data_IF_157433839323
#
_entry.id   IF_157433839323
#
_cell.length_a   1.000
_cell.length_b   1.000
_cell.length_c   1.000
_cell.angle_alpha   90.00
_cell.angle_beta   90.00
_cell.angle_gamma   90.00
#
_symmetry.space_group_name_H-M   'P 1'
#
loop_
_entity.id
_entity.type
_entity.pdbx_description
1 polymer ?
#
# COMPACT_ATOMS: atom_id res chain seq x y z
N UNK A 1 -8.70 -13.95 -27.74
CA UNK A 1 -8.66 -13.23 -26.63
C UNK A 1 -8.38 -11.73 -25.83
N UNK A 2 -9.76 -11.63 -24.98
CA UNK A 2 -10.15 -10.20 -24.46
C UNK A 2 -8.80 -9.70 -23.71
N UNK A 3 -8.44 -8.86 -23.90
CA UNK A 3 -6.85 -8.19 -23.47
C UNK A 3 -7.30 -7.43 -21.56
N UNK A 4 -6.44 -8.50 -20.75
CA UNK A 4 -6.19 -8.29 -20.02
C UNK A 4 -6.35 -6.98 -19.08
N UNK A 5 -7.22 -6.20 -18.41
CA UNK A 5 -6.89 -4.68 -17.72
C UNK A 5 -7.02 -4.79 -16.49
N UNK A 6 -5.73 -4.03 -15.79
CA UNK A 6 -5.80 -4.30 -14.32
C UNK A 6 -5.26 -2.88 -13.71
N UNK A 7 -6.02 -2.18 -13.28
CA UNK A 7 -6.35 -0.81 -11.96
C UNK A 7 -5.55 -1.14 -10.56
N UNK A 8 -4.22 -0.66 -10.54
CA UNK A 8 -3.21 -0.48 -9.43
C UNK A 8 -3.71 0.33 -8.66
N UNK A 9 -4.36 0.67 -7.31
CA UNK A 9 -5.16 1.64 -6.81
C UNK A 9 -4.36 1.96 -5.31
N UNK A 10 -3.58 3.22 -5.59
CA UNK A 10 -3.17 3.61 -4.15
C UNK A 10 -3.73 4.93 -4.37
N UNK A 11 -3.94 5.51 -3.78
CA UNK A 11 -4.62 7.13 -3.55
C UNK A 11 -3.42 7.73 -2.95
N UNK A 12 -2.70 8.00 -2.02
CA UNK A 12 -1.63 8.71 -1.35
C UNK A 12 -0.52 7.58 -1.27
N UNK A 13 0.67 8.62 -1.96
CA UNK A 13 1.88 8.33 -1.92
C UNK A 13 3.10 9.13 -0.79
N UNK A 14 3.46 8.35 0.25
CA UNK A 14 3.86 9.56 1.12
C UNK A 14 5.75 8.92 1.49
N UNK A 15 6.23 7.88 0.81
CA UNK A 15 7.34 7.82 0.67
C UNK A 15 7.68 6.79 1.43
N UNK A 16 6.90 6.01 2.73
CA UNK A 16 7.20 5.28 3.07
C UNK A 16 7.51 3.31 2.95
N UNK A 17 7.46 2.26 3.64
CA UNK A 17 7.50 1.07 3.04
C UNK A 17 6.60 0.23 2.01
N UNK A 18 5.06 0.92 2.68
CA UNK A 18 4.31 0.32 1.46
C UNK A 18 4.49 0.83 0.34
N UNK A 19 4.81 1.83 0.11
CA UNK A 19 4.79 2.60 -1.34
C UNK A 19 6.09 1.74 -1.86
N UNK A 20 7.37 1.91 -1.38
CA UNK A 20 8.33 1.07 -1.75
C UNK A 20 7.91 -0.58 -2.47
N UNK A 21 7.26 -1.20 -1.46
CA UNK A 21 6.72 -2.36 -2.00
C UNK A 21 5.52 -2.25 -3.22
N UNK A 22 4.79 -0.97 -3.32
CA UNK A 22 3.74 -1.38 -4.10
C UNK A 22 4.82 -0.67 -5.55
N UNK A 23 5.84 -0.12 -5.60
CA UNK A 23 6.58 0.01 -7.13
C UNK A 23 6.99 -0.96 -7.53
N UNK A 24 8.13 -2.40 -6.51
CA UNK A 24 8.50 -3.41 -7.34
C UNK A 24 7.38 -4.54 -7.73
N UNK A 25 5.97 -4.42 -7.28
CA UNK A 25 4.74 -5.35 -7.31
C UNK A 25 4.37 -4.43 -8.60
N UNK A 26 4.20 -3.51 -8.63
CA UNK A 26 3.30 -2.48 -10.01
C UNK A 26 4.69 -2.86 -11.05
N UNK A 27 5.46 -2.70 -11.22
CA UNK A 27 6.63 -2.80 -12.21
C UNK A 27 6.38 -4.28 -12.77
N UNK A 28 6.56 -5.03 -12.01
CA UNK A 28 6.53 -6.48 -12.00
C UNK A 28 4.87 -7.22 -12.72
N UNK A 29 3.89 -6.57 -12.09
CA UNK A 29 2.37 -6.36 -12.59
C UNK A 29 2.26 -6.37 -13.98
N UNK A 30 3.24 -4.69 -14.46
CA UNK A 30 3.33 -4.11 -15.34
C UNK A 30 3.81 -5.28 -16.62
N UNK A 31 4.72 -5.92 -16.36
CA UNK A 31 5.85 -6.31 -17.11
C UNK A 31 4.92 -7.55 -17.71
N UNK A 32 3.38 -8.25 -17.01
CA UNK A 32 2.96 -9.16 -17.38
C UNK A 32 1.37 -9.38 -17.77
N UNK A 33 1.27 -8.43 -17.73
CA UNK A 33 -0.42 -8.02 -17.67
C UNK A 33 -0.60 -6.71 -18.99
N UNK A 34 -1.69 -6.99 -20.20
CA UNK A 34 -1.10 -6.40 -21.16
C UNK A 34 -1.56 -4.63 -21.06
N UNK A 35 -2.46 -4.26 -20.06
CA UNK A 35 -2.77 -3.15 -20.04
C UNK A 35 -2.72 -2.65 -18.35
N UNK A 36 -1.97 -1.76 -17.96
CA UNK A 36 -2.27 -1.77 -16.36
C UNK A 36 -1.90 -0.07 -16.29
N UNK A 37 -3.28 0.50 -15.36
CA UNK A 37 -3.62 1.65 -14.86
C UNK A 37 -3.28 2.09 -13.38
N UNK A 38 -2.78 3.24 -13.46
CA UNK A 38 -2.97 3.41 -11.70
C UNK A 38 -3.75 4.60 -11.62
N UNK A 39 -4.27 4.35 -10.79
CA UNK A 39 -5.44 5.03 -10.01
C UNK A 39 -4.79 6.15 -8.98
N UNK A 40 -4.25 7.29 -8.73
CA UNK A 40 -3.55 8.02 -7.73
C UNK A 40 -3.29 9.70 -7.45
N UNK A 41 -3.38 10.02 -6.40
CA UNK A 41 -3.93 11.61 -6.41
C UNK A 41 -2.30 12.59 -6.70
N UNK A 42 -1.19 11.52 -6.56
CA UNK A 42 0.32 11.79 -6.84
C UNK A 42 0.83 11.90 -8.12
N UNK A 43 1.31 12.93 -8.66
CA UNK A 43 1.67 12.82 -9.54
C UNK A 43 3.28 12.89 -9.89
N UNK A 44 4.05 13.50 -8.72
CA UNK A 44 5.55 13.47 -8.68
C UNK A 44 6.33 12.11 -8.56
N UNK A 45 5.91 11.09 -7.71
CA UNK A 45 6.48 10.02 -7.60
C UNK A 45 6.32 8.99 -8.56
N UNK A 46 5.51 9.13 -9.41
CA UNK A 46 5.51 7.85 -10.70
C UNK A 46 6.18 7.98 -11.78
N UNK A 47 7.53 8.76 -11.50
CA UNK A 47 8.52 8.55 -12.49
C UNK A 47 9.20 7.08 -12.53
N UNK A 48 9.29 6.45 -11.72
CA UNK A 48 9.65 5.25 -11.48
C UNK A 48 8.84 3.95 -11.87
N UNK A 49 8.07 3.99 -12.59
CA UNK A 49 7.06 3.11 -13.27
C UNK A 49 7.38 3.15 -14.55
N UNK A 50 7.24 1.71 -14.93
CA UNK A 50 7.38 1.95 -16.74
C UNK A 50 5.97 1.46 -16.82
N UNK A 51 5.60 1.42 -18.38
CA UNK A 51 4.07 0.56 -19.16
C UNK A 51 3.05 0.77 -18.43
N UNK A 52 2.81 2.17 -17.27
CA UNK A 52 1.78 1.96 -16.50
C UNK A 52 1.15 3.19 -16.88
N UNK A 53 -0.10 3.36 -17.34
CA UNK A 53 -0.98 4.61 -17.73
C UNK A 53 -2.03 5.59 -16.23
N UNK A 54 -1.17 6.86 -16.23
CA UNK A 54 -1.53 7.41 -14.85
C UNK A 54 -2.97 7.86 -14.76
N UNK A 55 -3.94 7.36 -14.09
CA UNK A 55 -5.03 8.54 -13.79
C UNK A 55 -5.01 9.51 -12.59
N UNK A 56 -4.89 10.56 -12.79
CA UNK A 56 -4.17 11.16 -11.56
C UNK A 56 -5.35 12.78 -12.01
N UNK A 57 -5.79 13.39 -10.51
CA UNK A 57 -6.40 14.26 -10.63
C UNK A 57 -6.40 15.75 -11.03
N UNK A 58 -6.42 16.74 -12.23
CA UNK A 58 -6.16 17.61 -12.93
C UNK A 58 -5.35 18.30 -12.06
N UNK A 59 -6.65 19.16 -10.92
CA UNK A 59 -6.39 20.17 -10.16
C UNK A 59 -5.20 20.12 -9.34
N UNK A 60 -4.55 21.13 -8.91
CA UNK A 60 -3.63 20.96 -7.62
C UNK A 60 -4.49 21.17 -6.73
N UNK A 61 -5.74 21.39 -6.28
CA UNK A 61 -6.52 21.12 -5.04
C UNK A 61 -6.45 20.28 -4.81
N UNK A 62 -6.95 18.66 -4.89
CA UNK A 62 -7.25 17.97 -4.62
C UNK A 62 -5.70 17.06 -4.25
N UNK A 63 -4.18 17.27 -4.66
CA UNK A 63 -3.38 16.98 -4.77
C UNK A 63 -2.78 17.46 -3.63
N UNK A 64 -2.59 18.86 -3.22
CA UNK A 64 -1.80 19.54 -2.25
C UNK A 64 -2.65 18.87 -0.62
N UNK A 65 -3.97 18.85 -0.51
CA UNK A 65 -4.37 18.74 0.79
C UNK A 65 -4.52 16.83 0.75
N UNK A 66 -4.82 16.64 2.64
CA UNK A 66 -4.86 15.82 3.71
C UNK A 66 -5.48 14.28 2.82
N UNK A 67 -4.96 12.97 3.47
CA UNK A 67 -5.36 11.82 3.16
C UNK A 67 -6.51 11.47 2.63
N UNK A 68 -7.24 12.28 3.48
CA UNK A 68 -8.71 12.00 2.93
C UNK A 68 -9.43 12.51 2.21
N UNK A 69 -9.10 13.87 1.53
CA UNK A 69 -9.75 14.49 0.00
C UNK A 69 -8.80 13.17 -0.68
N UNK A 70 -7.62 12.81 -0.67
CA UNK A 70 -6.95 12.07 -1.90
C UNK A 70 -7.94 10.75 -2.06
N UNK A 71 -8.53 10.35 -0.92
CA UNK A 71 -9.20 9.06 -0.92
C UNK A 71 -10.19 9.61 -1.58
N UNK A 72 -11.09 10.51 -1.81
CA UNK A 72 -12.28 10.62 -2.21
C UNK A 72 -12.27 11.22 -3.43
N UNK A 73 -10.92 11.88 -4.00
CA UNK A 73 -10.96 12.21 -5.72
C UNK A 73 -10.77 10.55 -6.34
N UNK A 74 -9.95 9.98 -5.83
CA UNK A 74 -9.22 8.49 -6.14
C UNK A 74 -10.53 7.71 -6.22
N UNK A 75 -11.12 7.59 -5.78
CA UNK A 75 -12.73 6.53 -5.68
C UNK A 75 -13.29 7.27 -6.85
N UNK A 76 -13.20 8.53 -6.56
CA UNK A 76 -14.44 8.99 -7.81
C UNK A 76 -14.02 9.07 -9.62
N UNK A 77 -12.70 8.70 -9.63
CA UNK A 77 -12.00 8.52 -10.67
C UNK A 77 -11.78 6.99 -10.96
N UNK A 78 -11.95 5.93 -9.81
CA UNK A 78 -12.25 4.20 -9.73
C UNK A 78 -13.22 4.62 -10.44
N UNK A 79 -14.52 5.26 -9.82
CA UNK A 79 -15.69 5.04 -10.96
C UNK A 79 -15.81 5.60 -12.28
N UNK A 80 -15.29 6.33 -12.25
CA UNK A 80 -15.26 7.06 -13.42
C UNK A 80 -14.53 6.33 -14.85
N UNK A 81 -13.66 5.34 -14.43
CA UNK A 81 -12.57 4.41 -15.11
C UNK A 81 -13.34 2.80 -15.20
N UNK A 82 -14.29 2.65 -14.53
CA UNK A 82 -15.02 1.28 -14.16
C UNK A 82 -15.86 1.32 -15.11
N UNK A 83 -16.69 2.63 -15.24
CA UNK A 83 -17.60 2.92 -15.97
C UNK A 83 -17.15 3.14 -17.68
N UNK A 84 -16.02 3.72 -17.81
CA UNK A 84 -15.24 4.07 -19.11
C UNK A 84 -14.79 2.78 -19.96
N UNK A 85 -14.06 2.22 -18.88
CA UNK A 85 -13.10 1.19 -19.63
C UNK A 85 -13.91 -0.30 -18.85
N UNK A 86 -13.25 -1.45 -19.61
CA UNK A 86 -13.74 -2.74 -18.87
C UNK A 86 -12.69 -3.31 -18.40
N UNK A 87 -12.41 -2.84 -17.40
CA UNK A 87 -11.34 -3.71 -16.08
C UNK A 87 -11.73 -5.02 -15.73
N UNK A 88 -10.79 -5.69 -15.95
CA UNK A 88 -10.71 -7.23 -15.51
C UNK A 88 -9.91 -7.24 -13.92
N UNK A 89 -9.60 -6.33 -13.27
CA UNK A 89 -9.10 -6.57 -12.17
C UNK A 89 -8.68 -5.33 -11.67
N UNK A 90 -8.97 -5.17 -10.17
CA UNK A 90 -8.58 -3.94 -9.46
C UNK A 90 -7.29 -4.30 -8.05
N UNK A 91 -6.87 -4.06 -8.07
CA UNK A 91 -5.09 -3.91 -6.94
C UNK A 91 -5.10 -2.72 -6.04
N UNK A 92 -5.92 -3.00 -4.93
CA UNK A 92 -6.03 -2.20 -4.35
C UNK A 92 -4.64 -1.80 -2.64
N UNK A 93 -3.86 -0.88 -2.67
CA UNK A 93 -2.86 -0.81 -1.22
C UNK A 93 -3.64 -0.08 -0.51
N UNK A 94 -4.39 0.88 -0.59
CA UNK A 94 -5.04 1.86 0.65
C UNK A 94 -6.18 1.78 0.02
N UNK A 95 -7.27 2.42 0.91
CA UNK A 95 -8.49 2.94 0.82
C UNK A 95 -9.58 1.57 0.52
N UNK A 96 -8.85 0.17 1.09
CA UNK A 96 -9.24 -0.86 0.69
C UNK A 96 -10.99 -1.31 0.59
N UNK A 97 -11.67 -0.67 1.89
CA UNK A 97 -13.07 -0.86 1.81
C UNK A 97 -14.01 -0.51 0.95
N UNK A 98 -13.36 0.78 0.58
CA UNK A 98 -14.19 2.08 -0.67
C UNK A 98 -14.15 0.73 -1.34
N UNK A 99 -12.75 1.06 -2.16
CA UNK A 99 -12.47 0.26 -3.12
C UNK A 99 -13.18 -0.88 -3.33
N UNK A 100 -13.26 -1.78 -2.51
CA UNK A 100 -14.28 -2.91 -2.42
C UNK A 100 -15.34 -2.93 -2.79
N UNK A 101 -16.12 -2.10 -2.30
CA UNK A 101 -17.81 -1.55 -1.99
C UNK A 101 -17.50 -1.28 -3.60
N UNK A 102 -16.99 -0.60 -4.56
CA UNK A 102 -16.96 0.23 -5.37
C UNK A 102 -16.72 -1.13 -6.23
N UNK A 103 -15.78 -1.34 -6.30
CA UNK A 103 -15.62 -3.24 -7.76
C UNK A 103 -16.80 -4.52 -7.15
N UNK A 104 -17.84 -3.62 -5.91
CA UNK A 104 -18.70 -4.96 -6.03
C UNK A 104 -19.86 -4.26 -6.52
N UNK A 105 -20.05 -3.17 -6.49
CA UNK A 105 -21.22 -2.33 -7.42
C UNK A 105 -21.28 -2.53 -8.78
N UNK A 106 -19.78 -2.58 -9.05
CA UNK A 106 -19.25 -2.85 -10.79
C UNK A 106 -19.40 -4.10 -11.30
N UNK A 107 -19.40 -4.67 -10.32
CA UNK A 107 -19.53 -6.23 -10.75
C UNK A 107 -17.53 -6.41 -11.17
N UNK A 108 -16.52 -5.74 -10.53
CA UNK A 108 -15.13 -5.80 -10.91
C UNK A 108 -14.41 -6.83 -10.17
N UNK A 109 -13.83 -7.59 -10.37
CA UNK A 109 -12.80 -8.30 -9.22
C UNK A 109 -11.94 -7.24 -8.56
N UNK A 110 -12.04 -7.74 -7.34
CA UNK A 110 -10.84 -6.76 -6.64
C UNK A 110 -9.74 -8.00 -5.50
N UNK A 111 -8.50 -7.51 -5.78
CA UNK A 111 -7.27 -7.84 -4.92
C UNK A 111 -7.38 -6.72 -3.86
N UNK A 112 -7.28 -7.40 -2.45
CA UNK A 112 -7.19 -5.78 -1.53
C UNK A 112 -5.84 -6.43 -0.86
N UNK A 113 -4.75 -5.41 -0.61
CA UNK A 113 -3.77 -5.52 0.11
C UNK A 113 -3.70 -4.91 1.50
N UNK A 114 -3.50 -5.58 2.45
CA UNK A 114 -3.21 -4.74 4.19
C UNK A 114 -1.70 -4.89 4.19
N UNK A 115 -0.79 -3.97 4.70
CA UNK A 115 0.11 -3.30 5.33
C UNK A 115 0.29 -3.14 6.88
N UNK A 116 -0.82 -3.46 7.44
CA UNK A 116 -0.91 -2.88 8.77
C UNK A 116 -1.77 -3.58 9.55
N UNK A 117 -1.89 -4.29 10.74
CA UNK A 117 -2.41 -4.84 11.41
C UNK A 117 -3.56 -4.67 11.72
N UNK A 118 -4.85 -5.20 11.77
CA UNK A 118 -5.73 -4.98 12.19
C UNK A 118 -6.62 -4.40 13.60
N UNK A 119 -5.73 -4.98 14.46
CA UNK A 119 -6.06 -4.73 15.56
C UNK A 119 -5.70 -2.43 16.19
N UNK A 120 -5.62 -2.13 15.25
CA UNK A 120 -5.45 -0.64 14.64
C UNK A 120 -6.63 0.20 14.30
N UNK A 121 -7.77 -0.87 13.52
CA UNK A 121 -8.87 -0.63 12.92
C UNK A 121 -10.20 -0.21 13.66
N UNK A 122 -10.23 -1.06 14.37
CA UNK A 122 -11.55 -0.98 15.14
C UNK A 122 -11.88 -1.52 16.64
N UNK A 123 -11.56 -0.57 17.11
CA UNK A 123 -12.15 -0.55 18.74
C UNK A 123 -13.33 -0.67 19.00
N UNK A 124 -14.46 -0.37 17.84
CA UNK A 124 -15.66 -0.06 18.17
C UNK A 124 -16.52 -1.20 17.53
N UNK A 125 -17.46 -1.68 18.04
CA UNK A 125 -18.56 -2.89 17.72
C UNK A 125 -18.56 -2.58 16.09
N UNK A 126 -19.42 -1.42 16.27
CA UNK A 126 -19.70 -1.04 14.37
C UNK A 126 -19.06 -1.19 13.49
N UNK A 127 -17.59 -0.57 13.95
CA UNK A 127 -16.69 -0.59 12.76
C UNK A 127 -16.32 -1.72 12.93
N UNK A 128 -15.90 -2.81 13.36
CA UNK A 128 -15.71 -4.01 13.84
C UNK A 128 -16.73 -4.98 12.59
N UNK A 129 -17.98 -4.78 12.56
CA UNK A 129 -19.05 -5.06 11.89
C UNK A 129 -19.07 -4.77 10.38
N UNK A 130 -18.65 -3.32 9.83
CA UNK A 130 -18.29 -2.87 9.06
C UNK A 130 -17.20 -2.99 8.05
N UNK A 131 -16.15 -3.45 8.92
CA UNK A 131 -14.70 -4.36 8.36
C UNK A 131 -15.05 -5.42 8.36
N UNK A 132 -15.62 -6.79 8.63
CA UNK A 132 -16.27 -7.81 8.56
C UNK A 132 -16.63 -8.25 7.41
N UNK A 133 -18.16 -7.31 7.03
CA UNK A 133 -19.11 -7.48 6.15
C UNK A 133 -18.22 -6.69 4.77
N UNK A 134 -17.90 -5.32 4.91
CA UNK A 134 -16.59 -5.48 3.83
C UNK A 134 -15.74 -5.97 3.37
N UNK A 135 -15.08 -6.84 3.67
CA UNK A 135 -13.65 -7.27 3.88
C UNK A 135 -14.15 -8.51 3.05
N UNK A 136 -15.70 -8.75 3.95
CA UNK A 136 -15.55 -10.34 2.76
C UNK A 136 -16.18 -10.22 1.63
N UNK A 137 -16.50 -8.82 1.03
CA UNK A 137 -16.96 -8.46 -0.45
C UNK A 137 -15.70 -8.65 -1.36
N UNK A 138 -14.63 -8.76 -0.71
CA UNK A 138 -13.23 -9.05 -2.14
C UNK A 138 -13.26 -10.14 -2.31
N UNK A 139 -12.47 -10.06 -3.58
CA UNK A 139 -12.24 -11.51 -3.98
C UNK A 139 -11.47 -12.06 -3.62
N UNK A 140 -10.25 -11.47 -3.67
CA UNK A 140 -8.81 -12.03 -2.56
C UNK A 140 -8.70 -10.29 -1.56
N UNK A 141 -7.93 -10.95 -0.67
CA UNK A 141 -7.24 -10.22 0.44
C UNK A 141 -5.81 -10.92 0.63
N UNK A 142 -4.92 -10.01 0.60
CA UNK A 142 -4.15 -10.30 0.82
C UNK A 142 -2.89 -9.48 1.79
N UNK A 143 -2.15 -10.05 2.73
CA UNK A 143 -1.62 -9.68 3.95
C UNK A 143 0.35 -10.07 4.27
N UNK A 144 1.35 -9.20 4.51
CA UNK A 144 2.27 -9.26 4.47
C UNK A 144 2.85 -10.03 5.51
N UNK A 145 2.19 -10.35 6.38
CA UNK A 145 2.55 -11.15 7.92
C UNK A 145 1.68 -12.13 8.08
N UNK A 146 2.02 -13.29 8.64
CA UNK A 146 1.42 -14.52 9.28
C UNK A 146 0.25 -14.03 10.42
N UNK A 147 0.87 -13.11 11.28
CA UNK A 147 0.11 -12.69 12.58
C UNK A 147 -0.90 -11.75 12.38
N UNK A 148 -0.82 -10.90 11.12
CA UNK A 148 -1.98 -10.24 10.62
C UNK A 148 -2.85 -10.81 9.75
N UNK A 149 -2.55 -11.85 8.78
CA UNK A 149 -3.71 -13.16 8.86
C UNK A 149 -4.02 -14.04 9.87
N UNK A 150 -3.50 -14.35 10.79
CA UNK A 150 -4.24 -15.08 12.09
C UNK A 150 -5.55 -14.02 12.76
N UNK A 151 -4.40 -12.65 13.27
CA UNK A 151 -5.74 -11.60 13.72
C UNK A 151 -6.95 -11.17 12.80
N UNK A 152 -7.11 -11.12 11.33
CA UNK A 152 -8.21 -11.22 10.28
C UNK A 152 -8.85 -11.84 10.44
N UNK A 153 -8.79 -13.30 10.49
CA UNK A 153 -9.39 -14.86 10.48
C UNK A 153 -10.46 -14.51 11.96
N UNK A 154 -9.48 -13.91 12.99
CA UNK A 154 -10.04 -13.75 14.09
C UNK A 154 -11.04 -12.78 14.21
N UNK A 155 -10.66 -11.84 14.36
CA UNK A 155 -12.02 -10.48 14.23
C UNK A 155 -12.68 -10.55 12.69
N UNK A 156 -12.58 -10.73 11.72
CA UNK A 156 -13.17 -10.29 10.86
C UNK A 156 -14.04 -11.85 9.87
N UNK A 157 -13.37 -12.41 10.63
CA UNK A 157 -13.80 -14.10 9.89
C UNK A 157 -13.59 -13.83 8.32
N UNK A 158 -12.30 -13.71 7.91
CA UNK A 158 -11.95 -13.68 6.70
C UNK A 158 -10.56 -14.53 6.46
N UNK A 159 -10.42 -15.15 4.77
CA UNK A 159 -9.29 -16.02 5.04
C UNK A 159 -8.03 -15.34 4.02
N UNK A 160 -7.29 -14.46 4.50
CA UNK A 160 -6.35 -13.51 3.67
C UNK A 160 -5.26 -14.59 3.24
N UNK A 161 -5.14 -14.43 2.03
CA UNK A 161 -3.63 -15.08 1.41
C UNK A 161 -2.33 -14.30 2.20
N UNK A 162 -1.05 -14.71 3.04
CA UNK A 162 0.08 -13.97 3.12
C UNK A 162 0.73 -14.37 1.76
N UNK A 163 1.30 -12.60 1.83
CA UNK A 163 2.50 -12.88 0.55
C UNK A 163 3.54 -11.63 1.25
N UNK A 164 4.59 -11.75 1.76
CA UNK A 164 5.53 -11.41 2.30
C UNK A 164 5.52 -10.17 1.20
N UNK A 165 6.83 -9.15 2.10
CA UNK A 165 6.70 -7.67 1.06
C UNK A 165 7.97 -8.42 0.29
N UNK A 166 7.84 -7.92 -1.34
CA UNK A 166 9.38 -8.12 -1.93
C UNK A 166 10.40 -6.96 -1.44
N UNK A 167 11.56 -7.57 -1.59
CA UNK A 167 12.59 -7.10 -1.90
C UNK A 167 13.58 -6.93 -2.94
N UNK A 168 14.41 -5.48 -3.20
CA UNK A 168 14.94 -5.66 -4.69
C UNK A 168 16.49 -5.63 -3.73
N UNK A 169 16.68 -7.16 -3.88
CA UNK A 169 17.99 -7.60 -3.51
C UNK A 169 19.15 -7.46 -4.35
N UNK A 170 19.17 -7.19 -5.51
CA UNK A 170 20.10 -6.42 -6.22
C UNK A 170 20.32 -4.89 -6.37
N UNK A 171 19.34 -4.23 -5.80
CA UNK A 171 19.75 -2.82 -5.45
C UNK A 171 20.16 -2.69 -4.10
N UNK A 172 19.76 -3.28 -2.86
CA UNK A 172 20.35 -3.61 -1.72
C UNK A 172 21.95 -4.10 -1.65
N UNK A 173 22.19 -5.00 -2.13
CA UNK A 173 23.34 -5.41 -2.47
C UNK A 173 24.07 -3.98 -3.17
N UNK A 174 23.84 -3.51 -4.31
CA UNK A 174 24.36 -2.71 -4.94
C UNK A 174 24.46 -1.08 -4.17
N UNK A 175 23.88 -1.18 -2.89
CA UNK A 175 23.83 -0.01 -2.38
C UNK A 175 24.61 0.09 -1.22
N UNK A 176 25.08 -1.23 -0.91
CA UNK A 176 25.80 -2.18 0.44
C UNK A 176 27.30 -2.07 0.36
N UNK A 177 27.55 -1.70 -1.58
CA UNK A 177 28.78 -1.46 -1.36
C UNK A 177 29.49 -0.07 -1.62
N UNK A 178 28.24 1.21 -1.33
CA UNK A 178 28.80 2.49 -1.77
C UNK A 178 29.79 2.20 -0.08
N UNK A 179 30.47 3.32 -0.47
CA UNK A 179 31.39 3.68 0.62
C UNK A 179 31.30 4.76 1.60
N UNK A 180 30.42 4.43 2.87
CA UNK A 180 30.02 5.63 3.63
C UNK A 180 31.07 5.88 4.30
N UNK A 181 31.36 7.94 4.47
CA UNK A 181 32.04 8.41 5.25
C UNK A 181 31.39 7.86 6.96
N UNK A 182 32.65 7.36 7.48
CA UNK A 182 32.83 7.51 8.74
C UNK A 182 32.39 8.47 9.87
N UNK A 183 31.72 8.45 10.00
CA UNK A 183 30.75 10.19 10.87
C UNK A 183 31.57 9.42 12.25
N UNK A 184 31.70 8.42 12.68
CA UNK A 184 32.06 8.56 14.59
C UNK A 184 33.24 7.79 14.70
N UNK A 185 33.90 8.31 16.02
CA UNK A 185 35.09 7.73 16.49
C UNK A 185 35.25 6.22 15.71
N UNK A 186 36.36 5.95 16.20
CA UNK A 186 36.93 4.29 15.93
C UNK A 186 36.71 3.45 17.03
N UNK A 187 36.42 4.27 18.55
CA UNK A 187 36.88 2.96 19.26
C UNK A 187 35.34 3.23 20.65
N UNK A 188 33.87 3.53 19.88
CA UNK A 188 32.72 3.81 20.22
C UNK A 188 31.86 2.64 19.63
N UNK A 189 30.94 2.24 20.31
CA UNK A 189 29.89 1.74 20.16
C UNK A 189 29.19 2.19 18.93
N UNK A 190 28.29 1.73 18.56
CA UNK A 190 27.51 2.25 17.45
C UNK A 190 26.23 1.56 16.92
N UNK A 191 25.50 2.49 17.11
CA UNK A 191 23.81 1.78 17.59
C UNK A 191 23.14 2.74 16.65
N UNK A 192 22.30 2.05 15.40
CA UNK A 192 21.51 2.88 14.28
C UNK A 192 20.05 2.31 14.60
N UNK A 193 19.27 3.36 14.73
CA UNK A 193 18.02 3.31 14.59
C UNK A 193 17.41 3.91 13.09
N UNK A 194 16.54 3.09 12.61
CA UNK A 194 16.20 3.71 11.02
C UNK A 194 14.49 3.99 11.39
N UNK A 195 13.96 4.63 11.17
CA UNK A 195 12.26 5.20 11.61
C UNK A 195 12.09 6.42 11.19
N UNK A 196 11.02 6.38 11.15
CA UNK A 196 9.78 7.93 11.48
C UNK A 196 10.00 8.04 12.70
N UNK A 197 10.08 9.63 13.44
CA UNK A 197 9.75 9.78 14.77
C UNK A 197 8.36 9.65 14.81
N UNK A 198 8.15 8.83 15.47
CA UNK A 198 6.48 8.34 15.54
C UNK A 198 6.45 7.34 17.07
N UNK A 199 5.51 7.58 18.16
CA UNK A 199 5.13 6.83 18.96
C UNK A 199 5.52 5.25 18.76
N UNK A 200 4.85 4.59 17.73
CA UNK A 200 5.32 3.52 17.14
C UNK A 200 6.48 2.83 17.00
N UNK A 201 7.63 3.77 16.93
CA UNK A 201 8.83 3.45 16.72
C UNK A 201 9.40 3.62 17.91
N UNK A 202 9.15 3.99 18.79
CA UNK A 202 9.96 4.20 20.26
C UNK A 202 11.39 4.48 20.64
N UNK A 203 11.62 5.45 20.00
CA UNK A 203 12.91 5.90 19.77
C UNK A 203 13.37 5.90 20.86
N UNK A 204 12.46 6.96 21.84
CA UNK A 204 12.68 6.96 23.43
C UNK A 204 13.32 5.65 24.06
N UNK A 205 12.54 4.95 24.01
CA UNK A 205 13.03 3.52 24.61
C UNK A 205 14.17 3.37 24.49
N UNK A 206 14.77 3.52 23.34
CA UNK A 206 16.25 3.15 23.10
C UNK A 206 17.03 3.99 23.18
N UNK A 207 17.07 5.24 23.45
CA UNK A 207 17.78 6.55 24.20
C UNK A 207 17.72 6.19 25.89
N UNK A 208 17.10 5.72 26.42
CA UNK A 208 17.04 5.73 27.89
C UNK A 208 17.77 4.27 27.91
N UNK A 209 17.74 2.89 27.42
CA UNK A 209 18.34 2.12 27.42
C UNK A 209 20.33 2.02 27.26
N UNK A 210 20.34 3.42 26.65
CA UNK A 210 21.53 3.38 25.96
C UNK A 210 22.49 4.46 27.35
N UNK A 211 21.82 5.18 27.81
CA UNK A 211 21.81 6.01 29.38
C UNK A 211 21.71 5.15 30.40
N UNK A 212 21.42 4.02 30.62
CA UNK A 212 21.46 2.99 31.80
C UNK A 212 22.81 2.44 31.38
#
# INVERSE_FOLDING_TARGET
>A
MTQKKLILFIPSIEGGGVEKNFFIISNFLASKIDKTFLITAEKNLVKKLANIEIIYPKSNFWRKKGRFRKYIICIFLLIKTLIKKRISLVFSFQANLYAILICRLFGTKIISRSNSSPSGWSNNFIKRVIYKIGLNLANIIVVNSIEFKNEMRKKFSVNPIHIYNPLNKKEILKLSKKKVKNLYPKNVLKIINVGRLVDQKDQLTILKAVNE
#
